data_IF_528736867418
#
_entry.id   IF_528736867418
#
_cell.length_a   1.000
_cell.length_b   1.000
_cell.length_c   1.000
_cell.angle_alpha   90.00
_cell.angle_beta   90.00
_cell.angle_gamma   90.00
#
_symmetry.space_group_name_H-M   'P 1'
#
loop_
_entity.id
_entity.type
_entity.pdbx_description
1 polymer ?
#
# COMPACT_ATOMS: atom_id res chain seq x y z
N UNK A 1 -10.04 11.55 -4.52
CA UNK A 1 -9.17 9.68 -4.19
C UNK A 1 -10.57 9.05 -3.68
N UNK A 2 -10.62 7.42 -4.41
CA UNK A 2 -11.23 6.45 -4.68
C UNK A 2 -11.36 5.70 -3.49
N UNK A 3 -11.67 4.87 -2.47
CA UNK A 3 -10.87 3.53 -1.30
C UNK A 3 -10.48 2.37 -2.48
N UNK A 4 -9.20 2.36 -2.57
CA UNK A 4 -8.75 1.63 -2.94
C UNK A 4 -9.22 0.19 -2.98
N UNK A 5 -8.99 -1.35 -3.31
CA UNK A 5 -9.52 -2.50 -2.79
C UNK A 5 -9.10 -3.48 -2.01
N UNK A 6 -9.12 -4.17 -1.30
CA UNK A 6 -8.49 -4.57 -0.01
C UNK A 6 -9.25 -6.29 0.08
N UNK A 7 -8.31 -7.45 -0.25
CA UNK A 7 -8.69 -8.86 0.07
C UNK A 7 -7.87 -9.01 0.62
N UNK A 8 -8.49 -9.67 1.70
CA UNK A 8 -8.36 -11.00 2.77
C UNK A 8 -8.15 -12.31 2.19
N UNK A 9 -6.67 -12.23 2.16
CA UNK A 9 -6.59 -14.01 1.81
C UNK A 9 -6.70 -14.79 2.47
N UNK A 10 -6.50 -14.70 4.09
CA UNK A 10 -6.22 -15.60 4.88
C UNK A 10 -6.45 -14.89 6.49
N UNK A 11 -6.72 -15.58 7.67
CA UNK A 11 -6.83 -14.95 8.89
C UNK A 11 -5.28 -14.46 9.43
N UNK A 12 -5.62 -13.14 10.65
CA UNK A 12 -4.39 -13.06 11.03
C UNK A 12 -4.64 -13.34 12.16
N UNK A 13 -3.75 -13.41 13.33
CA UNK A 13 -3.47 -13.87 14.63
C UNK A 13 -2.74 -12.60 15.55
N UNK A 14 -3.19 -12.34 16.83
CA UNK A 14 -2.55 -11.72 17.57
C UNK A 14 -0.92 -12.54 17.96
N UNK A 15 0.18 -11.21 17.73
CA UNK A 15 1.66 -11.69 18.05
C UNK A 15 2.27 -12.40 17.07
N UNK A 16 1.32 -12.91 15.70
CA UNK A 16 1.78 -12.72 14.21
C UNK A 16 2.49 -11.28 13.71
N UNK A 17 3.69 -11.46 13.06
CA UNK A 17 4.56 -10.45 12.60
C UNK A 17 3.90 -10.36 11.24
N UNK A 18 3.15 -9.54 10.34
CA UNK A 18 3.46 -9.19 9.18
C UNK A 18 4.33 -8.44 8.23
N UNK A 19 4.44 -8.67 7.38
CA UNK A 19 5.91 -7.91 6.47
C UNK A 19 5.29 -7.39 5.48
N UNK A 20 4.71 -6.16 5.00
CA UNK A 20 4.15 -5.34 3.71
C UNK A 20 5.48 -4.83 2.83
N UNK A 21 5.03 -5.23 1.76
CA UNK A 21 5.61 -4.90 0.36
C UNK A 21 4.51 -3.85 -0.58
N UNK A 22 5.13 -2.67 -0.64
CA UNK A 22 4.83 -1.47 -0.94
C UNK A 22 5.53 -1.56 -2.34
N UNK A 23 4.57 -1.20 -3.42
CA UNK A 23 4.77 -1.00 -4.86
C UNK A 23 4.21 0.07 -5.18
N UNK A 24 4.97 1.37 -5.90
CA UNK A 24 5.15 2.44 -5.91
C UNK A 24 4.22 2.51 -7.99
N UNK A 25 2.95 2.29 -8.21
CA UNK A 25 2.75 1.82 -9.63
C UNK A 25 3.01 2.61 -10.82
N UNK A 26 2.12 4.25 -10.20
CA UNK A 26 2.61 4.96 -11.40
C UNK A 26 3.09 6.85 -9.95
N UNK A 27 3.38 7.38 -10.47
CA UNK A 27 3.72 8.61 -9.74
C UNK A 27 3.30 9.87 -10.94
N UNK A 28 2.23 10.82 -10.46
CA UNK A 28 1.92 11.52 -11.54
C UNK A 28 2.35 13.32 -10.40
N UNK A 29 2.96 13.64 -11.39
CA UNK A 29 3.61 14.95 -10.45
C UNK A 29 2.87 16.12 -11.17
N UNK A 30 2.18 17.02 -9.81
CA UNK A 30 1.61 18.20 -9.90
C UNK A 30 2.33 19.17 -9.68
N UNK A 31 1.96 20.65 -9.45
CA UNK A 31 2.74 21.83 -9.14
C UNK A 31 3.30 21.41 -7.66
N UNK A 32 2.00 21.32 -6.87
CA UNK A 32 2.29 21.30 -5.54
C UNK A 32 2.08 19.89 -4.74
N UNK A 33 1.93 18.88 -5.87
CA UNK A 33 2.57 17.55 -5.05
C UNK A 33 2.52 16.33 -6.02
N UNK A 34 2.98 15.20 -5.19
CA UNK A 34 2.70 13.92 -6.06
C UNK A 34 1.18 13.20 -6.11
N UNK A 35 0.79 12.51 -6.80
CA UNK A 35 -0.70 11.86 -6.98
C UNK A 35 -0.08 10.23 -7.27
N UNK A 36 0.15 9.66 -6.13
CA UNK A 36 0.44 8.30 -6.48
C UNK A 36 -0.40 7.22 -6.75
N UNK A 37 0.25 6.00 -7.43
CA UNK A 37 -1.07 4.73 -7.58
C UNK A 37 -0.02 3.47 -6.76
N UNK A 38 -0.39 3.06 -5.93
CA UNK A 38 0.21 2.08 -4.99
C UNK A 38 -0.63 0.78 -5.25
N UNK A 39 0.37 -0.33 -5.19
CA UNK A 39 -0.12 -1.45 -4.59
C UNK A 39 0.51 -2.04 -3.31
N UNK A 40 0.20 -3.06 -2.93
CA UNK A 40 0.87 -3.91 -1.87
C UNK A 40 0.29 -4.91 -1.20
N UNK A 41 1.12 -5.80 -1.04
CA UNK A 41 1.25 -7.16 -0.33
C UNK A 41 1.85 -7.68 0.86
N UNK A 42 0.85 -7.90 1.86
CA UNK A 42 0.97 -8.44 3.27
C UNK A 42 1.56 -10.06 3.30
N UNK A 43 2.57 -10.13 4.08
CA UNK A 43 2.55 -11.77 4.39
C UNK A 43 3.05 -11.87 5.37
N UNK A 44 2.57 -13.56 6.07
CA UNK A 44 3.03 -13.27 7.42
C UNK A 44 4.56 -14.34 7.45
N UNK A 45 4.77 -14.82 8.73
CA UNK A 45 6.52 -15.01 8.67
C UNK A 45 6.57 -16.42 7.82
N UNK A 46 5.73 -17.30 7.48
CA UNK A 46 5.81 -18.41 6.40
C UNK A 46 6.07 -17.59 4.82
N UNK A 47 6.06 -16.66 5.07
CA UNK A 47 5.26 -15.90 3.20
C UNK A 47 4.09 -16.21 2.80
N UNK A 48 3.23 -16.05 3.22
CA UNK A 48 2.17 -16.30 3.03
C UNK A 48 1.39 -14.96 2.60
N UNK A 49 0.83 -14.51 1.33
CA UNK A 49 -0.01 -13.87 1.31
C UNK A 49 -1.47 -13.50 2.35
N UNK A 50 -1.27 -12.38 3.75
CA UNK A 50 -2.48 -12.65 4.29
C UNK A 50 -3.72 -11.29 3.69
N UNK A 51 -3.05 -10.51 3.31
CA UNK A 51 -4.09 -9.24 2.78
C UNK A 51 -3.41 -8.70 1.29
N UNK A 52 -4.02 -8.42 0.48
CA UNK A 52 -3.57 -7.49 -0.91
C UNK A 52 -4.35 -6.72 -1.37
N UNK A 53 -3.69 -5.50 -1.82
CA UNK A 53 -4.97 -4.40 -1.82
C UNK A 53 -4.32 -3.29 -2.80
N UNK A 54 -4.96 -1.91 -2.91
CA UNK A 54 -4.32 -0.76 -3.88
C UNK A 54 -5.03 0.25 -3.26
N UNK A 55 -3.86 1.14 -3.51
CA UNK A 55 -4.62 2.42 -2.46
C UNK A 55 -3.93 4.06 -3.45
N UNK A 56 -4.32 5.04 -3.55
CA UNK A 56 -4.03 6.06 -4.18
C UNK A 56 -3.43 7.10 -2.95
N UNK A 57 -2.69 8.14 -3.12
CA UNK A 57 -1.93 8.44 -2.09
C UNK A 57 -1.68 10.15 -2.68
N UNK A 58 -1.04 10.97 -2.06
CA UNK A 58 -0.75 12.14 -2.20
C UNK A 58 0.52 12.45 -1.02
N UNK A 59 1.57 12.93 -1.66
CA UNK A 59 2.85 13.46 -1.46
C UNK A 59 3.01 15.20 -1.37
N UNK A 60 3.26 15.42 -0.57
CA UNK A 60 3.18 17.21 -0.73
C UNK A 60 4.15 17.47 -1.04
N UNK A 61 4.63 18.29 -1.97
CA UNK A 61 5.65 18.93 -2.06
C UNK A 61 6.32 20.07 -0.54
N UNK A 62 7.19 19.66 0.32
CA UNK A 62 7.00 20.95 0.90
C UNK A 62 8.48 21.76 -0.05
N UNK A 63 8.34 23.40 0.26
CA UNK A 63 8.94 24.08 -0.08
C UNK A 63 10.40 24.01 0.77
N UNK A 64 11.37 23.33 -0.37
CA UNK A 64 12.81 22.33 0.38
C UNK A 64 13.33 23.92 0.20
#
# INVERSE_FOLDING_TARGET
>A
MRPGEQEFRAPVYTGEEITCEWTTDAVDEADDRYVLECSFVCTNEEGTPVLTGDVEGIVWKDDV
#
